data_IF_435036605987
#
_entry.id   IF_435036605987
#
_cell.length_a   1.000
_cell.length_b   1.000
_cell.length_c   1.000
_cell.angle_alpha   90.00
_cell.angle_beta   90.00
_cell.angle_gamma   90.00
#
_symmetry.space_group_name_H-M   'P 1'
#
loop_
_entity.id
_entity.type
_entity.pdbx_description
1 polymer ?
#
# COMPACT_ATOMS: atom_id res chain seq x y z
N UNK A 1 -8.99 -4.75 12.42
CA UNK A 1 -7.91 -3.74 13.36
C UNK A 1 -8.84 -2.48 12.74
N UNK A 2 -8.97 -1.38 13.54
CA UNK A 2 -9.84 -0.59 13.19
C UNK A 2 -8.40 -0.05 12.08
N UNK A 3 -9.35 0.98 11.50
CA UNK A 3 -8.19 1.85 10.54
C UNK A 3 -6.95 2.36 11.07
N UNK A 4 -7.86 3.36 11.90
CA UNK A 4 -6.62 4.18 12.92
C UNK A 4 -5.84 3.27 13.59
N UNK A 5 -6.27 2.64 14.00
CA UNK A 5 -5.28 1.74 15.05
C UNK A 5 -3.93 1.23 13.64
N UNK A 6 -4.36 0.58 12.95
CA UNK A 6 -3.63 0.13 11.84
C UNK A 6 -2.79 1.35 11.16
N UNK A 7 -3.37 2.34 10.64
CA UNK A 7 -2.40 3.62 10.31
C UNK A 7 -1.57 3.95 11.69
N UNK A 8 -1.77 4.57 12.41
CA UNK A 8 -1.00 4.89 13.54
C UNK A 8 -0.06 3.68 14.23
N UNK A 9 -0.38 2.41 14.01
CA UNK A 9 1.09 1.55 14.58
C UNK A 9 1.79 1.16 13.28
N UNK A 10 1.64 1.20 11.57
CA UNK A 10 2.59 1.21 10.59
C UNK A 10 3.74 3.02 11.08
N UNK A 11 3.05 3.54 11.28
CA UNK A 11 3.49 4.87 11.35
C UNK A 11 4.43 4.95 12.55
N UNK A 12 4.15 4.46 13.47
CA UNK A 12 4.93 4.51 14.98
C UNK A 12 5.64 3.20 15.04
N UNK A 13 5.38 2.05 14.78
CA UNK A 13 6.37 1.42 15.10
C UNK A 13 7.29 0.78 13.73
N UNK A 14 6.59 0.73 12.49
CA UNK A 14 7.62 0.58 11.18
C UNK A 14 7.98 1.63 10.16
N UNK A 15 7.56 2.77 10.87
CA UNK A 15 8.32 4.24 10.35
C UNK A 15 7.63 3.98 8.48
N UNK A 16 5.96 3.79 8.33
CA UNK A 16 5.53 3.75 7.05
C UNK A 16 4.64 4.86 6.94
N UNK A 17 4.95 5.52 5.78
CA UNK A 17 3.79 6.22 5.48
C UNK A 17 3.36 5.82 4.18
N UNK A 18 2.11 6.75 3.99
CA UNK A 18 1.38 6.41 2.75
C UNK A 18 2.32 6.34 1.19
N UNK A 19 2.32 5.70 0.24
CA UNK A 19 2.76 6.51 -0.44
C UNK A 19 2.08 6.27 -2.24
N UNK A 20 1.31 5.58 -1.81
CA UNK A 20 0.20 4.96 -2.72
C UNK A 20 -1.03 4.93 -2.60
N UNK A 21 -2.35 5.61 -3.12
CA UNK A 21 -3.54 5.44 -2.94
C UNK A 21 -4.36 4.78 -4.12
N UNK A 22 -5.29 3.74 -3.62
CA UNK A 22 -6.01 3.19 -5.02
C UNK A 22 -7.45 3.54 -4.66
N UNK A 23 -8.55 3.45 -5.65
CA UNK A 23 -9.65 3.47 -4.95
C UNK A 23 -10.35 2.02 -5.05
N UNK A 24 -11.24 1.26 -4.70
CA UNK A 24 -11.42 0.08 -5.40
C UNK A 24 -12.71 -0.26 -6.41
N UNK A 25 -12.46 -1.00 -7.53
CA UNK A 25 -13.18 -0.73 -8.84
C UNK A 25 -14.57 -0.99 -8.67
N UNK A 26 -14.83 -1.64 -7.53
CA UNK A 26 -16.09 -1.89 -8.22
C UNK A 26 -16.84 -2.04 -6.34
N UNK A 27 -16.56 -1.68 -4.89
CA UNK A 27 -16.76 -1.61 -3.92
C UNK A 27 -16.70 0.17 -3.96
N UNK A 28 -16.99 0.72 -3.01
CA UNK A 28 -17.79 2.20 -2.86
C UNK A 28 -17.24 2.32 -1.69
N UNK A 29 -16.34 2.92 -1.39
CA UNK A 29 -15.89 3.85 0.28
C UNK A 29 -14.70 2.67 0.42
N UNK A 30 -13.59 1.88 -0.41
CA UNK A 30 -13.09 0.94 0.16
C UNK A 30 -11.73 1.72 -0.35
N UNK A 31 -10.36 1.52 -0.08
CA UNK A 31 -9.24 1.95 -1.02
C UNK A 31 -8.40 1.37 -0.53
N UNK A 32 -7.30 0.93 -1.08
CA UNK A 32 -6.06 0.40 -1.08
C UNK A 32 -5.05 1.42 -1.18
N UNK A 33 -4.57 1.04 -0.19
CA UNK A 33 -3.18 1.87 0.49
C UNK A 33 -1.83 1.17 0.69
N UNK A 34 -0.85 1.51 -0.19
CA UNK A 34 0.74 0.91 0.19
C UNK A 34 1.35 2.02 0.98
N UNK A 35 1.57 1.54 2.22
CA UNK A 35 2.48 2.35 2.64
C UNK A 35 4.26 1.38 3.07
N UNK A 36 4.83 2.54 2.96
CA UNK A 36 6.48 2.27 2.64
C UNK A 36 7.26 3.00 3.54
N UNK A 37 7.92 2.49 3.96
CA UNK A 37 9.74 3.01 4.59
C UNK A 37 10.66 3.14 3.35
N UNK A 38 10.95 3.94 2.70
CA UNK A 38 11.76 4.05 1.35
C UNK A 38 12.90 3.88 2.20
N UNK A 39 13.33 3.57 3.31
CA UNK A 39 14.53 3.60 3.48
C UNK A 39 14.94 2.47 3.70
N UNK A 40 13.46 1.93 4.49
CA UNK A 40 14.52 0.08 4.68
C UNK A 40 14.11 -0.69 3.42
N UNK A 41 12.93 -0.35 2.64
CA UNK A 41 11.96 -0.85 2.01
C UNK A 41 11.37 -2.03 2.40
N UNK A 42 10.84 -1.96 3.84
CA UNK A 42 9.59 -2.33 4.23
C UNK A 42 8.64 -1.99 3.53
N UNK A 43 7.35 -2.65 3.26
CA UNK A 43 6.17 -2.24 3.04
C UNK A 43 4.75 -3.01 3.41
N UNK A 44 4.09 -2.24 3.06
CA UNK A 44 2.50 -3.15 3.40
C UNK A 44 1.67 -2.66 2.89
N UNK A 45 1.02 -3.40 2.27
CA UNK A 45 -0.29 -3.17 1.28
C UNK A 45 -1.40 -3.34 2.52
N UNK A 46 -2.45 -2.35 2.48
CA UNK A 46 -3.69 -2.54 3.72
C UNK A 46 -5.07 -1.89 2.45
N UNK A 47 -6.49 -2.53 2.93
CA UNK A 47 -7.38 -2.35 1.90
C UNK A 47 -8.29 -1.70 3.74
N UNK A 48 -8.85 -0.53 3.18
CA UNK A 48 -9.66 0.15 4.63
C UNK A 48 -10.58 0.52 3.84
N UNK A 49 -11.67 0.92 4.88
CA UNK A 49 -12.78 2.18 4.60
C UNK A 49 -12.28 2.83 5.96
N UNK A 50 -13.43 3.88 6.43
CA UNK A 50 -13.59 4.64 7.39
C UNK A 50 -13.12 3.99 8.21
N UNK A 51 -13.53 3.00 8.93
CA UNK A 51 -13.36 2.33 10.41
C UNK A 51 -12.40 1.22 9.97
N UNK A 52 -12.83 0.29 9.31
CA UNK A 52 -11.38 -0.94 8.85
C UNK A 52 -10.59 -1.06 8.58
N UNK A 53 -9.56 -1.21 9.13
CA UNK A 53 -8.24 -1.67 7.50
C UNK A 53 -7.82 -2.92 7.97
N UNK A 54 -7.27 -4.27 7.22
CA UNK A 54 -7.25 -4.78 6.21
C UNK A 54 -5.77 -5.05 5.99
N UNK A 55 -4.62 -6.17 6.61
CA UNK A 55 -3.18 -5.81 5.89
C UNK A 55 -3.65 -6.86 4.50
N UNK A 56 -3.40 -6.83 3.40
CA UNK A 56 -3.41 -7.83 2.42
C UNK A 56 -1.86 -8.09 2.24
N UNK A 57 -1.10 -7.46 2.60
CA UNK A 57 0.58 -7.79 2.30
C UNK A 57 1.46 -7.10 2.75
N UNK A 58 2.82 -7.59 3.53
CA UNK A 58 3.68 -7.41 4.38
C UNK A 58 5.11 -7.71 3.20
N UNK A 59 5.71 -6.79 2.69
CA UNK A 59 6.69 -7.00 2.19
C UNK A 59 8.34 -6.32 2.27
N UNK A 60 9.44 -6.53 1.78
CA UNK A 60 10.14 -6.11 1.69
C UNK A 60 11.40 -5.47 0.34
N UNK A 61 12.46 -5.20 0.38
CA UNK A 61 12.65 -4.42 -0.72
C UNK A 61 11.94 -3.55 -1.82
N UNK A 62 11.49 -3.01 -1.69
CA UNK A 62 10.33 -1.97 -2.45
C UNK A 62 11.31 -1.33 -3.29
N UNK A 63 11.13 -1.11 -4.81
CA UNK A 63 11.53 -0.77 -5.13
C UNK A 63 10.87 -0.11 -6.48
N UNK A 64 11.05 1.24 -7.04
CA UNK A 64 10.58 1.45 -8.38
C UNK A 64 10.65 1.04 -9.20
N UNK A 65 10.14 0.44 -10.16
CA UNK A 65 10.75 -0.31 -11.19
C UNK A 65 10.79 0.80 -12.48
N UNK A 66 11.41 1.67 -12.68
CA UNK A 66 11.95 2.85 -14.00
C UNK A 66 12.54 2.18 -14.89
N UNK A 67 13.28 1.37 -14.50
CA UNK A 67 13.62 1.15 -15.61
C UNK A 67 13.54 0.15 -16.85
N UNK A 68 12.21 -0.27 -16.79
CA UNK A 68 11.33 -1.31 -17.88
C UNK A 68 10.38 -0.36 -18.18
N UNK A 69 10.38 0.60 -19.17
CA UNK A 69 9.41 1.47 -19.29
C UNK A 69 8.36 0.85 -20.75
N UNK A 70 7.73 0.47 -19.93
CA UNK A 70 6.57 0.50 -21.12
C UNK A 70 7.01 -0.62 -21.67
N UNK A 71 7.67 -1.65 -22.01
CA UNK A 71 7.71 -2.53 -22.62
C UNK A 71 6.74 -3.31 -22.75
N UNK A 72 6.32 -3.14 -21.69
CA UNK A 72 5.34 -4.17 -20.73
C UNK A 72 4.02 -3.88 -21.44
N UNK A 73 3.92 -3.34 -22.46
CA UNK A 73 2.80 -3.07 -22.84
C UNK A 73 2.10 -4.13 -23.09
N UNK A 74 2.64 -5.14 -23.40
CA UNK A 74 1.81 -6.40 -23.57
C UNK A 74 1.33 -6.05 -22.25
N UNK A 75 1.13 -6.27 -21.46
CA UNK A 75 0.71 -6.45 -20.41
C UNK A 75 -0.29 -6.32 -20.17
N UNK A 76 -0.43 -5.98 -19.73
CA UNK A 76 -1.75 -5.29 -19.37
C UNK A 76 -2.58 -5.66 -19.24
N UNK A 77 -3.55 -6.41 -19.41
CA UNK A 77 -4.44 -7.03 -18.90
C UNK A 77 -5.19 -6.39 -19.66
#
# INVERSE_FOLDING_TARGET
>A
MSAQQLVDELKQKHNETAILIGEHDMLENIVTVVYANLESGMYTVIEMNKNIGCVLSVGKNLKFNVSEPLKSKNNVY
#
